data_IF_803791306807
#
_entry.id   IF_803791306807
#
_cell.length_a   1.000
_cell.length_b   1.000
_cell.length_c   1.000
_cell.angle_alpha   90.00
_cell.angle_beta   90.00
_cell.angle_gamma   90.00
#
_symmetry.space_group_name_H-M   'P 1'
#
loop_
_entity.id
_entity.type
_entity.pdbx_description
1 polymer ?
#
# COMPACT_ATOMS: atom_id res chain seq x y z
N UNK A 1 58.26 -38.23 -56.96
CA UNK A 1 58.61 -37.65 -55.50
C UNK A 1 58.78 -36.20 -55.36
N UNK A 2 58.77 -35.05 -56.70
CA UNK A 2 58.83 -33.63 -56.29
C UNK A 2 57.68 -32.81 -55.88
N UNK A 3 56.91 -34.01 -56.50
CA UNK A 3 55.61 -33.65 -56.40
C UNK A 3 54.82 -33.13 -54.95
N UNK A 4 55.66 -34.44 -54.37
CA UNK A 4 54.65 -34.41 -52.74
C UNK A 4 55.66 -33.12 -51.89
N UNK A 5 57.14 -33.15 -52.37
CA UNK A 5 57.59 -31.71 -51.43
C UNK A 5 57.41 -30.83 -51.59
N UNK A 6 56.59 -29.86 -52.74
CA UNK A 6 56.51 -29.02 -53.25
C UNK A 6 54.77 -28.78 -52.40
N UNK A 7 53.74 -29.85 -52.31
CA UNK A 7 52.90 -29.99 -51.32
C UNK A 7 53.00 -29.44 -50.07
N UNK A 8 54.27 -30.13 -49.30
CA UNK A 8 54.49 -29.90 -48.02
C UNK A 8 55.50 -27.96 -48.24
N UNK A 9 56.10 -27.75 -48.80
CA UNK A 9 56.57 -26.58 -49.00
C UNK A 9 55.39 -25.83 -49.09
N UNK A 10 54.32 -25.42 -49.52
CA UNK A 10 52.70 -24.61 -49.81
C UNK A 10 52.35 -24.85 -48.90
N UNK A 11 52.11 -25.90 -47.94
CA UNK A 11 51.18 -25.99 -46.90
C UNK A 11 52.20 -25.33 -45.59
N UNK A 12 53.00 -25.04 -45.76
CA UNK A 12 54.33 -24.36 -44.75
C UNK A 12 53.93 -22.71 -44.80
N UNK A 13 53.54 -22.19 -45.80
CA UNK A 13 53.48 -21.14 -46.53
C UNK A 13 53.16 -20.40 -45.35
N UNK A 14 54.31 -19.46 -44.44
CA UNK A 14 53.90 -18.25 -42.95
C UNK A 14 53.17 -17.09 -43.50
N UNK A 15 52.78 -16.92 -44.28
CA UNK A 15 51.65 -15.82 -45.06
C UNK A 15 50.52 -16.10 -44.49
N UNK A 16 49.94 -17.09 -45.19
CA UNK A 16 48.69 -17.87 -44.46
C UNK A 16 48.59 -17.89 -43.44
N UNK A 17 48.94 -18.80 -42.68
CA UNK A 17 48.96 -18.58 -41.20
C UNK A 17 49.33 -17.11 -40.73
N UNK A 18 50.28 -16.34 -41.05
CA UNK A 18 49.80 -14.73 -40.74
C UNK A 18 48.54 -14.23 -40.65
N UNK A 19 47.69 -14.20 -41.79
CA UNK A 19 46.57 -14.01 -42.35
C UNK A 19 45.57 -14.67 -41.22
N UNK A 20 46.01 -15.98 -40.84
CA UNK A 20 44.99 -16.52 -39.96
C UNK A 20 44.75 -16.03 -38.71
N UNK A 21 46.24 -15.85 -38.10
CA UNK A 21 46.51 -14.92 -36.78
C UNK A 21 45.77 -14.05 -37.01
N UNK A 22 45.50 -13.32 -38.09
CA UNK A 22 45.35 -11.72 -38.02
C UNK A 22 43.81 -11.56 -38.33
N UNK A 23 43.17 -12.71 -38.70
CA UNK A 23 41.92 -12.81 -38.81
C UNK A 23 41.21 -13.42 -37.76
N UNK A 24 41.87 -14.47 -36.83
CA UNK A 24 41.43 -14.81 -35.54
C UNK A 24 41.58 -13.11 -34.59
N UNK A 25 42.44 -12.72 -34.36
CA UNK A 25 42.87 -11.84 -33.08
C UNK A 25 41.69 -10.72 -33.98
N UNK A 26 41.63 -10.74 -34.71
CA UNK A 26 40.24 -9.20 -35.46
C UNK A 26 38.42 -9.86 -34.90
N UNK A 27 38.62 -11.27 -35.07
CA UNK A 27 37.22 -12.04 -34.59
C UNK A 27 37.24 -11.87 -33.46
N UNK A 28 38.14 -12.14 -32.28
CA UNK A 28 38.45 -11.81 -31.16
C UNK A 28 38.25 -10.97 -30.46
N UNK A 29 38.39 -9.56 -30.85
CA UNK A 29 38.63 -8.45 -30.45
C UNK A 29 36.93 -8.00 -31.18
N UNK A 30 36.43 -7.94 -32.16
CA UNK A 30 35.56 -7.81 -32.27
C UNK A 30 34.40 -8.35 -31.83
N UNK A 31 34.67 -9.63 -31.33
CA UNK A 31 33.71 -10.61 -30.21
C UNK A 31 33.40 -9.72 -28.59
N UNK A 32 34.51 -9.22 -27.98
CA UNK A 32 35.49 -8.33 -27.28
C UNK A 32 34.65 -6.96 -27.01
N UNK A 33 34.50 -6.61 -28.47
CA UNK A 33 34.04 -4.79 -28.30
C UNK A 33 32.65 -5.19 -28.37
N UNK A 34 31.78 -6.22 -28.97
CA UNK A 34 30.57 -6.34 -28.96
C UNK A 34 29.73 -6.96 -27.51
N UNK A 35 31.02 -7.62 -26.73
CA UNK A 35 30.49 -7.55 -25.26
C UNK A 35 30.58 -6.94 -24.10
N UNK A 36 31.44 -6.22 -24.59
CA UNK A 36 31.63 -5.07 -23.77
C UNK A 36 30.48 -3.95 -24.06
N UNK A 37 30.10 -3.74 -25.00
CA UNK A 37 28.72 -3.28 -25.79
C UNK A 37 27.66 -3.58 -25.10
N UNK A 38 27.51 -4.66 -24.96
CA UNK A 38 25.63 -5.53 -24.49
C UNK A 38 26.21 -4.99 -22.88
N UNK A 39 27.00 -5.19 -22.14
CA UNK A 39 27.65 -5.23 -21.33
C UNK A 39 27.44 -3.23 -20.37
N UNK A 40 27.55 -3.01 -21.17
CA UNK A 40 27.34 -1.10 -20.64
C UNK A 40 26.11 -1.09 -21.21
N UNK A 41 25.46 -1.57 -22.02
CA UNK A 41 24.24 -1.66 -22.35
C UNK A 41 23.15 -2.25 -20.88
N UNK A 42 23.51 -3.37 -20.68
CA UNK A 42 22.74 -3.95 -19.04
C UNK A 42 22.78 -2.97 -17.47
N UNK A 43 24.37 -2.88 -18.09
CA UNK A 43 24.89 -2.15 -16.44
C UNK A 43 23.47 -0.68 -16.48
N UNK A 44 23.60 0.44 -18.04
CA UNK A 44 22.75 1.72 -18.19
C UNK A 44 21.42 1.10 -17.91
N UNK A 45 21.01 0.16 -18.57
CA UNK A 45 19.18 -0.31 -17.90
C UNK A 45 19.38 -0.40 -16.33
N UNK A 46 20.39 -1.41 -15.91
CA UNK A 46 20.19 -1.53 -14.26
C UNK A 46 20.49 -0.31 -13.44
N UNK A 47 20.85 0.57 -13.94
CA UNK A 47 20.94 2.07 -12.75
C UNK A 47 19.41 2.76 -13.39
N UNK A 48 18.61 2.29 -14.39
CA UNK A 48 17.75 3.02 -14.67
C UNK A 48 16.54 2.39 -13.86
N UNK A 49 16.60 0.76 -13.76
CA UNK A 49 15.90 0.08 -12.89
C UNK A 49 15.81 0.43 -11.31
N UNK A 50 17.36 0.39 -10.80
CA UNK A 50 17.56 0.96 -9.54
C UNK A 50 16.90 2.27 -8.96
N UNK A 51 16.49 3.57 -9.73
CA UNK A 51 16.33 4.63 -9.60
C UNK A 51 14.65 4.59 -9.48
N UNK A 52 13.98 3.37 -10.40
CA UNK A 52 12.52 2.62 -9.97
C UNK A 52 12.27 2.16 -9.07
N UNK A 53 13.36 1.31 -8.27
CA UNK A 53 13.35 0.54 -7.49
C UNK A 53 13.04 1.49 -6.42
N UNK A 54 14.21 2.09 -6.29
CA UNK A 54 14.37 3.93 -5.29
C UNK A 54 12.91 4.10 -5.15
N UNK A 55 12.15 4.71 -6.47
CA UNK A 55 10.80 5.39 -6.58
C UNK A 55 9.74 4.84 -5.90
N UNK A 56 9.67 3.17 -6.68
CA UNK A 56 8.82 2.62 -5.99
C UNK A 56 8.95 1.77 -4.38
N UNK A 57 9.74 1.81 -4.05
CA UNK A 57 9.86 1.64 -2.36
C UNK A 57 9.36 2.68 -1.98
N UNK A 58 10.06 3.92 -1.57
CA UNK A 58 9.44 5.22 -1.10
C UNK A 58 8.09 5.48 -1.07
N UNK A 59 7.54 4.86 -2.89
CA UNK A 59 6.10 5.06 -3.07
C UNK A 59 4.97 4.14 -1.98
N UNK A 60 5.72 3.25 -1.81
CA UNK A 60 5.19 1.65 -0.52
C UNK A 60 5.09 1.91 0.58
N UNK A 61 6.71 2.57 0.87
CA UNK A 61 6.70 2.97 2.15
C UNK A 61 5.92 4.25 2.65
N UNK A 62 5.44 5.12 1.93
CA UNK A 62 4.90 6.34 1.94
C UNK A 62 3.26 5.58 2.44
N UNK A 63 2.54 4.91 1.45
CA UNK A 63 1.76 4.26 1.91
C UNK A 63 1.52 3.47 2.88
N UNK A 64 2.19 2.43 3.38
CA UNK A 64 2.40 2.10 4.87
C UNK A 64 2.32 3.08 5.95
N UNK A 65 2.94 3.93 6.17
CA UNK A 65 3.14 4.96 7.22
C UNK A 65 1.52 5.73 6.90
N UNK A 66 1.12 6.12 6.05
CA UNK A 66 -0.37 6.29 5.43
C UNK A 66 -1.67 5.77 6.35
N UNK A 67 -1.26 4.10 6.29
CA UNK A 67 -2.30 3.05 6.84
C UNK A 67 -2.12 2.99 8.05
N UNK A 68 -0.89 3.19 8.77
CA UNK A 68 -0.56 3.47 9.85
C UNK A 68 -1.10 4.53 10.60
N UNK A 69 -1.10 5.69 10.30
CA UNK A 69 -1.63 6.86 11.04
C UNK A 69 -2.97 6.76 10.96
N UNK A 70 -3.72 6.27 9.78
CA UNK A 70 -5.69 6.16 9.48
C UNK A 70 -5.71 4.89 10.22
N UNK A 71 -5.10 3.71 11.08
CA UNK A 71 -5.18 2.84 11.43
C UNK A 71 -5.29 3.61 13.19
N UNK A 72 -4.12 4.35 13.63
CA UNK A 72 -4.56 5.56 14.99
C UNK A 72 -5.74 5.93 14.85
N UNK A 73 -5.90 6.67 13.41
CA UNK A 73 -6.95 8.06 13.58
C UNK A 73 -8.46 6.82 14.05
N UNK A 74 -8.30 5.56 13.85
CA UNK A 74 -9.68 4.66 13.68
C UNK A 74 -9.94 4.24 15.26
N UNK A 75 -8.66 3.75 15.85
CA UNK A 75 -8.61 3.45 17.82
C UNK A 75 -9.17 4.71 18.00
N UNK A 76 -8.49 5.89 17.96
CA UNK A 76 -9.11 6.67 18.62
C UNK A 76 -10.59 7.40 18.57
N UNK A 77 -11.21 7.00 17.11
CA UNK A 77 -12.59 7.34 17.07
C UNK A 77 -13.39 6.54 17.42
N UNK A 78 -12.81 5.30 17.55
CA UNK A 78 -13.70 4.15 17.73
C UNK A 78 -13.81 4.63 19.66
N UNK A 79 -12.56 5.21 20.33
CA UNK A 79 -12.70 5.14 21.78
C UNK A 79 -13.68 5.88 21.92
N UNK A 80 -14.04 7.21 21.34
CA UNK A 80 -14.62 8.16 21.15
C UNK A 80 -16.17 7.71 20.87
N UNK A 81 -16.47 6.68 19.92
CA UNK A 81 -17.77 6.51 20.05
C UNK A 81 -18.58 5.29 20.56
N UNK A 82 -17.32 4.31 21.79
CA UNK A 82 -18.04 4.13 22.83
C UNK A 82 -18.34 4.80 23.66
N UNK A 83 -17.19 5.76 24.07
CA UNK A 83 -17.95 6.37 24.85
C UNK A 83 -19.25 7.02 24.81
N UNK A 84 -19.78 7.59 23.70
CA UNK A 84 -20.37 8.36 23.31
C UNK A 84 -21.93 7.55 23.53
N UNK A 85 -21.78 6.49 22.83
CA UNK A 85 -22.45 5.11 23.22
C UNK A 85 -23.56 4.70 24.31
N UNK A 86 -21.48 4.78 25.30
CA UNK A 86 -22.37 4.26 26.55
C UNK A 86 -23.25 5.66 27.15
N UNK A 87 -22.32 6.71 27.06
CA UNK A 87 -23.32 7.87 27.58
C UNK A 87 -24.87 7.90 27.05
N UNK A 88 -25.07 7.72 25.69
CA UNK A 88 -26.22 7.12 25.22
C UNK A 88 -26.98 6.26 26.71
N UNK A 89 -26.70 5.39 26.30
CA UNK A 89 -27.28 3.65 26.70
C UNK A 89 -27.44 4.54 28.28
N UNK A 90 -26.84 5.15 29.28
CA UNK A 90 -27.05 5.51 29.87
C UNK A 90 -28.24 6.69 30.16
N UNK A 91 -28.10 7.80 29.46
CA UNK A 91 -29.25 8.76 29.39
C UNK A 91 -30.69 7.58 29.14
N UNK A 92 -30.77 6.86 28.09
CA UNK A 92 -32.08 6.33 27.79
C UNK A 92 -32.30 5.68 28.50
N UNK A 93 -31.76 5.15 29.84
CA UNK A 93 -31.77 4.00 31.05
C UNK A 93 -32.66 5.10 31.90
N UNK A 94 -32.08 6.09 32.29
CA UNK A 94 -32.64 7.05 32.80
C UNK A 94 -34.26 7.68 32.36
N UNK A 95 -34.15 7.82 30.85
CA UNK A 95 -35.69 8.43 30.48
C UNK A 95 -36.17 7.35 30.58
N UNK A 96 -36.37 6.02 30.57
CA UNK A 96 -37.35 4.72 30.22
C UNK A 96 -37.81 4.59 31.78
N UNK A 97 -36.51 4.66 32.80
CA UNK A 97 -37.09 4.92 33.94
C UNK A 97 -38.03 5.77 34.52
N UNK A 98 -37.78 6.77 34.25
CA UNK A 98 -38.43 8.13 34.45
C UNK A 98 -40.15 8.30 33.40
N UNK A 99 -39.96 7.62 32.18
CA UNK A 99 -41.24 7.37 31.45
C UNK A 99 -42.51 6.33 32.31
N UNK A 100 -41.52 5.41 33.05
CA UNK A 100 -42.38 4.10 33.85
C UNK A 100 -43.05 5.39 35.10
N UNK A 101 -42.60 6.19 35.14
CA UNK A 101 -43.02 7.22 36.50
C UNK A 101 -43.80 8.37 36.04
N UNK A 102 -43.83 8.42 34.56
CA UNK A 102 -44.46 9.68 34.25
C UNK A 102 -46.23 9.12 33.77
N UNK A 103 -46.01 7.80 33.23
CA UNK A 103 -46.84 6.95 32.58
C UNK A 103 -47.85 6.92 33.80
N UNK A 104 -47.53 6.37 35.16
CA UNK A 104 -47.95 5.67 36.16
C UNK A 104 -48.62 7.12 37.14
N UNK A 105 -47.99 7.95 36.71
CA UNK A 105 -48.57 9.35 37.83
C UNK A 105 -50.00 9.61 36.48
N UNK A 106 -49.51 9.62 35.47
CA UNK A 106 -51.02 10.19 34.48
C UNK A 106 -52.12 9.10 34.43
N UNK A 107 -52.13 7.92 34.66
CA UNK A 107 -52.96 7.06 35.08
C UNK A 107 -53.75 7.04 36.34
N UNK A 108 -53.45 8.04 37.56
CA UNK A 108 -53.81 8.59 38.83
C UNK A 108 -54.37 9.45 38.72
N UNK A 109 -53.94 10.76 37.79
CA UNK A 109 -54.04 12.36 37.52
C UNK A 109 -55.04 12.72 36.89
N UNK A 110 -55.98 13.36 37.77
CA UNK A 110 -57.59 13.96 37.35
C UNK A 110 -57.59 15.01 37.47
N UNK A 111 -56.48 16.16 36.60
CA UNK A 111 -56.50 17.16 37.09
C UNK A 111 -56.01 17.87 35.60
N UNK A 112 -56.57 19.40 35.21
CA UNK A 112 -56.23 20.21 34.00
C UNK A 112 -54.73 20.70 34.06
N UNK A 113 -53.79 20.19 35.05
CA UNK A 113 -52.57 20.94 35.34
C UNK A 113 -51.51 20.09 34.64
N UNK A 114 -50.38 20.46 33.97
CA UNK A 114 -49.39 19.77 33.64
C UNK A 114 -48.54 19.03 35.09
N UNK A 115 -48.46 17.96 35.33
CA UNK A 115 -47.59 17.58 35.94
C UNK A 115 -46.19 17.74 35.92
N UNK A 116 -45.62 18.17 37.44
CA UNK A 116 -44.25 18.34 37.19
C UNK A 116 -43.31 17.23 37.01
N UNK A 117 -43.98 15.87 36.82
CA UNK A 117 -43.12 14.57 36.36
C UNK A 117 -42.92 14.91 34.80
N UNK A 118 -44.51 15.42 34.62
CA UNK A 118 -44.28 15.22 33.05
C UNK A 118 -42.99 16.67 32.61
N UNK A 119 -43.25 17.83 32.63
CA UNK A 119 -42.23 18.70 32.13
C UNK A 119 -40.36 18.16 32.80
N UNK A 120 -39.86 17.30 33.58
CA UNK A 120 -38.67 16.59 33.66
C UNK A 120 -38.14 15.35 32.73
N UNK A 121 -39.84 14.59 32.51
CA UNK A 121 -39.84 13.38 31.92
C UNK A 121 -39.30 14.31 30.50
N UNK A 122 -39.90 15.30 29.66
CA UNK A 122 -39.86 15.96 28.58
C UNK A 122 -38.33 16.64 27.79
N UNK A 123 -37.86 17.11 29.38
CA UNK A 123 -36.08 17.70 29.32
C UNK A 123 -34.93 16.46 29.15
N UNK A 124 -35.40 15.35 29.65
CA UNK A 124 -34.83 14.06 29.82
C UNK A 124 -34.90 13.69 28.20
N UNK A 125 -35.77 13.57 28.03
CA UNK A 125 -36.20 13.32 26.27
C UNK A 125 -35.57 13.92 25.28
N UNK A 126 -35.11 15.33 25.54
CA UNK A 126 -34.14 15.75 25.14
C UNK A 126 -33.25 15.61 24.98
N UNK A 127 -32.97 15.79 26.17
CA UNK A 127 -30.93 15.36 26.63
C UNK A 127 -30.64 14.03 25.79
N UNK A 128 -31.40 12.77 25.91
CA UNK A 128 -31.41 11.61 25.42
C UNK A 128 -31.37 11.95 23.44
N UNK A 129 -31.76 12.63 23.07
CA UNK A 129 -32.08 13.42 21.48
C UNK A 129 -30.56 14.00 21.37
N UNK A 130 -29.61 14.53 22.22
CA UNK A 130 -28.97 15.43 22.25
C UNK A 130 -27.89 14.29 21.81
N UNK A 131 -27.60 12.71 22.63
CA UNK A 131 -26.69 12.39 23.59
C UNK A 131 -27.03 10.92 22.15
N UNK A 132 -27.70 10.66 21.71
CA UNK A 132 -28.15 10.41 20.35
C UNK A 132 -27.16 10.93 19.11
N UNK A 133 -27.79 12.29 18.94
CA UNK A 133 -26.90 12.80 17.62
C UNK A 133 -25.22 12.79 17.82
N UNK A 134 -24.56 12.96 19.05
CA UNK A 134 -23.60 12.34 19.09
C UNK A 134 -22.64 11.43 19.10
N UNK A 135 -23.79 10.67 19.48
CA UNK A 135 -23.13 8.84 19.20
C UNK A 135 -23.29 8.40 18.07
N UNK A 136 -24.43 8.57 16.74
CA UNK A 136 -24.75 8.73 15.71
C UNK A 136 -23.74 9.83 14.80
N UNK A 137 -23.21 11.21 15.17
CA UNK A 137 -21.86 11.45 14.37
C UNK A 137 -20.73 10.83 14.42
N UNK A 138 -20.20 10.19 15.71
CA UNK A 138 -18.97 9.38 16.05
C UNK A 138 -19.37 7.80 15.10
N UNK A 139 -20.62 7.77 14.79
CA UNK A 139 -20.52 6.72 13.95
C UNK A 139 -20.33 6.48 12.19
N UNK A 140 -20.45 7.91 12.14
CA UNK A 140 -20.18 8.12 10.96
C UNK A 140 -18.64 8.98 10.90
N UNK A 141 -18.15 9.41 12.00
CA UNK A 141 -17.20 9.58 11.64
C UNK A 141 -15.97 8.20 11.43
N UNK A 142 -16.50 7.07 12.31
CA UNK A 142 -15.81 5.95 12.31
C UNK A 142 -16.28 5.64 10.92
N UNK A 143 -17.26 5.32 10.12
CA UNK A 143 -17.30 4.98 8.99
C UNK A 143 -16.89 5.26 7.98
N UNK A 144 -16.18 6.66 8.20
CA UNK A 144 -15.60 7.46 6.99
C UNK A 144 -13.89 7.39 7.06
N UNK A 145 -13.55 6.96 8.19
CA UNK A 145 -12.04 6.56 8.29
C UNK A 145 -11.91 5.18 7.78
N UNK A 146 -12.97 4.06 8.75
CA UNK A 146 -12.85 2.96 7.79
C UNK A 146 -13.19 2.75 6.06
N UNK A 147 -13.56 3.35 5.42
CA UNK A 147 -13.76 4.01 4.16
C UNK A 147 -12.49 4.28 3.51
N UNK A 148 -11.56 5.12 4.25
CA UNK A 148 -10.20 5.78 3.59
C UNK A 148 -8.97 4.33 3.82
N UNK A 149 -8.87 3.86 4.81
CA UNK A 149 -8.83 3.00 5.19
C UNK A 149 -8.75 1.67 4.28
N UNK A 150 -9.62 1.40 3.71
CA UNK A 150 -10.10 0.33 2.46
C UNK A 150 -8.81 1.04 1.34
N UNK A 151 -9.42 2.50 1.06
CA UNK A 151 -8.88 2.89 -0.29
C UNK A 151 -7.06 2.64 -0.05
N UNK A 152 -6.66 3.40 1.25
CA UNK A 152 -4.65 3.16 1.52
C UNK A 152 -4.83 1.90 0.73
N UNK A 153 -5.89 0.83 2.11
CA UNK A 153 -4.86 -0.82 1.62
C UNK A 153 -4.87 -1.36 -0.09
N UNK A 154 -5.91 -0.46 -0.59
CA UNK A 154 -5.74 -1.22 -2.02
C UNK A 154 -4.51 -0.09 -2.90
N UNK A 155 -4.32 0.98 -2.41
CA UNK A 155 -3.51 1.66 -2.93
C UNK A 155 -2.25 1.28 -2.10
N UNK A 156 -1.74 0.74 -1.58
CA UNK A 156 -0.64 0.28 -0.72
C UNK A 156 -0.32 -1.39 -1.56
N UNK A 157 -1.07 -2.13 -1.75
CA UNK A 157 -1.62 -2.93 -2.43
C UNK A 157 -1.00 -3.19 -3.70
N UNK A 158 -1.32 -1.97 -4.90
CA UNK A 158 -0.52 -1.29 -5.70
C UNK A 158 0.55 -1.05 -6.17
N UNK A 159 1.75 -0.41 -4.95
CA UNK A 159 2.49 0.13 -4.52
C UNK A 159 3.15 -1.48 -4.15
N UNK A 160 2.76 -1.82 -3.91
CA UNK A 160 3.85 -3.15 -3.37
C UNK A 160 3.99 -3.84 -4.46
N UNK A 161 2.65 -4.20 -5.58
CA UNK A 161 2.67 -5.10 -6.87
C UNK A 161 4.11 -4.29 -7.55
N UNK A 162 3.98 -3.22 -7.75
CA UNK A 162 4.90 -2.26 -8.58
C UNK A 162 6.20 -2.31 -8.13
N UNK A 163 6.56 -1.96 -6.76
CA UNK A 163 7.59 -2.68 -6.32
C UNK A 163 8.16 -3.93 -6.59
N UNK A 164 7.38 -4.96 -6.35
CA UNK A 164 7.82 -6.39 -6.78
C UNK A 164 8.08 -6.71 -8.17
N UNK A 165 7.62 -6.08 -9.09
CA UNK A 165 7.63 -6.11 -10.65
C UNK A 165 9.06 -5.67 -10.89
N UNK A 166 9.02 -4.52 -10.23
CA UNK A 166 10.78 -3.37 -10.58
C UNK A 166 11.62 -4.62 -9.75
N UNK A 167 11.74 -5.10 -8.83
CA UNK A 167 12.66 -6.04 -7.96
C UNK A 167 13.10 -7.45 -8.79
N UNK A 168 11.78 -7.63 -9.80
CA UNK A 168 12.16 -8.92 -10.27
C UNK A 168 13.01 -8.22 -11.70
N UNK A 169 12.55 -7.30 -12.48
CA UNK A 169 13.87 -6.60 -13.64
C UNK A 169 15.29 -6.33 -13.20
N UNK A 170 15.00 -6.16 -11.65
CA UNK A 170 16.24 -6.00 -11.20
C UNK A 170 17.08 -7.05 -11.04
N UNK A 171 16.39 -8.27 -10.62
CA UNK A 171 17.25 -9.66 -10.37
C UNK A 171 17.59 -9.85 -11.35
N UNK A 172 16.53 -9.88 -12.72
CA UNK A 172 17.01 -10.43 -14.34
C UNK A 172 18.18 -9.79 -14.70
N UNK A 173 18.56 -8.66 -14.78
CA UNK A 173 19.25 -7.78 -15.09
C UNK A 173 21.03 -8.45 -14.12
N UNK A 174 20.47 -8.50 -12.98
CA UNK A 174 21.77 -8.64 -12.10
C UNK A 174 21.90 -10.24 -12.70
N UNK A 175 21.23 -11.34 -13.02
CA UNK A 175 21.80 -12.76 -13.55
C UNK A 175 22.21 -12.53 -14.58
N UNK A 176 21.91 -11.43 -15.63
CA UNK A 176 22.29 -11.02 -16.98
C UNK A 176 24.19 -11.30 -17.01
N UNK A 177 24.02 -9.82 -15.54
CA UNK A 177 25.88 -9.64 -15.63
C UNK A 177 26.74 -10.48 -14.83
N UNK A 178 26.14 -11.54 -14.39
CA UNK A 178 27.35 -12.59 -13.20
C UNK A 178 27.31 -13.58 -14.17
N UNK A 179 26.49 -14.21 -15.46
CA UNK A 179 26.83 -14.86 -16.16
C UNK A 179 27.48 -14.65 -17.51
#
# INVERSE_FOLDING_TARGET
MVSMIWMFIDDNDDDFKTYQRAFRKMEIKNSEDKLLSELEEVKNERAGYEEKLSAAQKSFDGRQDELTQAISSLEDITAKFYKANMNFLGQKSIVDAEKYKYETAKLHYHGDKPLKIEKEYFVLLDEVQIFRRIKEEKELDMLSIEGIINTIRIEEKLARDELNKVLKEVNLLDRQLTN
#
